data_IF_128561343330
#
_entry.id   IF_128561343330
#
_cell.length_a   1.000
_cell.length_b   1.000
_cell.length_c   1.000
_cell.angle_alpha   90.00
_cell.angle_beta   90.00
_cell.angle_gamma   90.00
#
_symmetry.space_group_name_H-M   'P 1'
#
loop_
_entity.id
_entity.type
_entity.pdbx_description
1 polymer ?
#
# COMPACT_ATOMS: atom_id res chain seq x y z
N UNK A 1 7.13 -8.25 -35.04
CA UNK A 1 5.99 -7.70 -35.21
C UNK A 1 6.53 -6.22 -34.06
N UNK A 2 7.75 -6.06 -33.81
CA UNK A 2 8.68 -4.87 -33.10
C UNK A 2 9.22 -4.20 -34.51
N UNK A 3 8.31 -3.23 -34.72
CA UNK A 3 7.94 -1.63 -35.34
C UNK A 3 8.94 -1.29 -36.58
N UNK A 4 8.59 -1.71 -37.56
CA UNK A 4 8.60 -1.40 -38.76
C UNK A 4 7.77 -0.30 -38.95
N UNK A 5 8.20 1.04 -38.60
CA UNK A 5 7.47 2.28 -38.80
C UNK A 5 8.23 2.67 -38.89
N UNK A 6 7.40 3.40 -40.44
CA UNK A 6 8.19 4.47 -41.07
C UNK A 6 7.84 5.52 -40.53
N UNK A 7 8.64 6.95 -40.30
CA UNK A 7 8.23 8.22 -39.43
C UNK A 7 8.35 8.81 -40.32
N UNK A 8 7.05 9.99 -40.17
CA UNK A 8 7.53 11.06 -40.85
C UNK A 8 7.99 12.16 -40.04
N UNK A 9 8.83 13.56 -41.00
CA UNK A 9 9.42 14.53 -39.83
C UNK A 9 8.55 14.98 -38.83
N UNK A 10 7.42 15.00 -39.29
CA UNK A 10 6.56 15.48 -38.07
C UNK A 10 6.16 14.80 -36.73
N UNK A 11 6.53 13.50 -37.25
CA UNK A 11 6.29 12.53 -36.11
C UNK A 11 7.41 12.44 -35.15
N UNK A 12 8.65 12.48 -35.95
CA UNK A 12 10.29 12.68 -35.16
C UNK A 12 10.26 14.17 -34.78
N UNK A 13 9.68 15.16 -35.00
CA UNK A 13 9.53 16.51 -34.31
C UNK A 13 8.86 16.22 -33.07
N UNK A 14 7.45 15.59 -33.33
CA UNK A 14 6.97 15.12 -31.65
C UNK A 14 7.29 14.44 -30.75
N UNK A 15 7.94 13.40 -31.15
CA UNK A 15 9.16 12.55 -30.46
C UNK A 15 10.28 12.92 -29.83
N UNK A 16 10.88 14.12 -30.43
CA UNK A 16 12.11 14.91 -29.91
C UNK A 16 11.57 16.05 -28.99
N UNK A 17 9.93 16.00 -28.45
CA UNK A 17 9.80 17.34 -27.45
C UNK A 17 9.47 18.50 -27.89
N UNK A 18 9.73 18.61 -29.28
CA UNK A 18 9.79 20.35 -29.73
C UNK A 18 11.15 21.20 -29.41
N UNK A 19 12.49 20.25 -29.06
CA UNK A 19 13.65 20.71 -28.56
C UNK A 19 14.33 21.29 -30.08
N UNK A 20 14.17 20.93 -31.04
CA UNK A 20 14.83 21.09 -32.04
C UNK A 20 13.49 22.01 -32.91
N UNK A 21 13.97 22.97 -33.93
CA UNK A 21 12.71 23.40 -35.15
C UNK A 21 12.57 22.37 -35.92
N UNK A 22 11.31 22.39 -36.47
CA UNK A 22 10.55 21.33 -37.17
C UNK A 22 11.80 21.19 -39.11
N UNK A 23 12.09 22.58 -39.79
CA UNK A 23 12.97 22.54 -40.23
C UNK A 23 14.42 21.90 -39.96
N UNK A 24 15.05 22.15 -38.76
CA UNK A 24 16.30 21.71 -38.32
C UNK A 24 16.30 20.21 -38.92
N UNK A 25 15.06 19.41 -37.89
CA UNK A 25 14.99 18.14 -38.02
C UNK A 25 14.81 17.54 -39.51
N UNK A 26 14.17 18.14 -40.09
CA UNK A 26 13.68 18.16 -41.84
C UNK A 26 15.22 17.68 -42.31
N UNK A 27 15.84 18.95 -42.36
CA UNK A 27 17.33 18.94 -42.93
C UNK A 27 17.94 17.81 -42.23
N UNK A 28 18.26 17.14 -41.09
CA UNK A 28 19.09 16.55 -40.54
C UNK A 28 18.47 15.53 -41.26
N UNK A 29 17.51 14.78 -41.32
CA UNK A 29 16.77 13.52 -41.81
C UNK A 29 17.19 13.49 -43.28
N UNK A 30 17.01 14.75 -43.66
CA UNK A 30 17.45 14.76 -45.54
C UNK A 30 18.50 14.34 -45.88
N UNK A 31 19.43 14.66 -44.81
CA UNK A 31 21.20 14.61 -44.80
C UNK A 31 21.15 13.14 -44.78
N UNK A 32 20.51 12.82 -43.24
CA UNK A 32 20.89 11.23 -42.96
C UNK A 32 20.62 10.27 -44.06
N UNK A 33 19.52 10.30 -45.33
CA UNK A 33 18.94 9.82 -45.94
C UNK A 33 19.55 10.29 -47.11
N UNK A 34 20.67 10.94 -47.46
CA UNK A 34 21.59 11.32 -48.54
C UNK A 34 22.91 10.55 -48.25
N UNK A 35 23.00 10.43 -47.16
CA UNK A 35 24.27 9.68 -46.60
C UNK A 35 24.10 8.72 -46.43
N UNK A 36 23.00 7.81 -46.61
CA UNK A 36 22.76 6.42 -47.10
C UNK A 36 22.57 5.62 -45.88
N UNK A 37 22.25 6.34 -44.28
CA UNK A 37 21.93 6.09 -42.85
C UNK A 37 20.70 5.37 -42.72
N UNK A 38 19.32 6.22 -43.68
CA UNK A 38 18.05 5.98 -43.66
C UNK A 38 17.47 5.73 -44.77
N UNK A 39 16.55 5.12 -45.04
CA UNK A 39 16.10 5.26 -46.49
C UNK A 39 14.78 6.32 -46.33
N UNK A 40 14.92 6.85 -47.11
CA UNK A 40 13.66 7.96 -47.73
C UNK A 40 12.51 7.49 -48.58
N UNK A 41 11.41 7.22 -48.33
CA UNK A 41 10.55 6.59 -49.36
C UNK A 41 9.44 7.83 -49.76
N UNK A 42 9.02 8.33 -50.80
CA UNK A 42 8.56 9.46 -51.18
C UNK A 42 6.83 9.13 -51.47
N UNK A 43 6.12 9.28 -50.34
CA UNK A 43 4.32 9.45 -50.39
C UNK A 43 3.68 9.88 -51.37
N UNK A 44 3.94 10.45 -52.68
CA UNK A 44 3.33 11.73 -52.63
C UNK A 44 4.01 12.88 -52.18
N UNK A 45 3.30 13.68 -51.80
CA UNK A 45 3.79 14.92 -51.41
C UNK A 45 4.54 15.08 -49.91
N UNK A 46 4.93 13.85 -48.93
CA UNK A 46 5.51 13.39 -47.88
C UNK A 46 6.21 12.77 -48.08
N UNK A 47 7.47 12.60 -47.28
CA UNK A 47 8.80 11.92 -47.16
C UNK A 47 8.64 11.12 -46.01
N UNK A 48 8.90 9.63 -45.62
CA UNK A 48 9.04 8.90 -44.72
C UNK A 48 10.25 8.67 -44.91
N UNK A 49 10.80 8.19 -43.54
CA UNK A 49 12.10 8.08 -43.16
C UNK A 49 12.07 6.82 -42.65
N UNK A 50 12.69 5.86 -42.85
CA UNK A 50 12.93 4.83 -42.08
C UNK A 50 14.41 4.09 -41.92
N UNK A 51 14.58 3.70 -40.70
CA UNK A 51 15.97 3.13 -40.54
C UNK A 51 16.42 1.84 -41.52
N UNK A 52 17.58 2.21 -41.88
CA UNK A 52 18.04 0.37 -43.02
C UNK A 52 18.60 -0.47 -42.18
N UNK A 53 17.43 -1.45 -42.48
CA UNK A 53 17.50 -2.93 -41.81
C UNK A 53 18.36 -3.47 -42.99
N UNK A 54 19.36 -3.62 -43.83
CA UNK A 54 20.19 -4.38 -44.46
C UNK A 54 21.48 -4.45 -43.68
N UNK A 55 21.95 -3.64 -43.04
CA UNK A 55 22.96 -3.92 -41.66
C UNK A 55 22.36 -5.26 -40.57
N UNK A 56 21.13 -5.54 -40.63
CA UNK A 56 21.05 -6.89 -39.79
C UNK A 56 20.72 -7.62 -40.61
N UNK A 57 22.21 -8.70 -40.44
CA UNK A 57 22.09 -10.06 -41.40
C UNK A 57 21.26 -10.73 -41.79
N UNK A 58 20.82 -11.65 -41.96
CA UNK A 58 19.94 -12.74 -41.61
C UNK A 58 20.11 -13.89 -40.76
N UNK A 59 18.70 -13.35 -40.29
CA UNK A 59 18.66 -14.13 -38.85
C UNK A 59 18.25 -15.88 -39.18
N UNK A 60 19.29 -16.37 -38.52
CA UNK A 60 19.07 -17.90 -38.40
C UNK A 60 17.73 -18.61 -37.67
N UNK A 61 17.37 -19.15 -37.95
CA UNK A 61 16.29 -19.82 -37.82
C UNK A 61 16.59 -20.37 -36.43
N UNK A 62 17.74 -20.64 -35.83
CA UNK A 62 17.99 -22.18 -34.68
C UNK A 62 18.35 -20.33 -33.83
N UNK A 63 18.81 -19.14 -34.03
CA UNK A 63 19.49 -18.46 -33.16
C UNK A 63 17.97 -17.41 -32.87
N UNK A 64 16.88 -17.45 -33.44
CA UNK A 64 15.58 -17.12 -33.30
C UNK A 64 14.98 -17.80 -32.09
N UNK A 65 14.76 -19.48 -32.38
CA UNK A 65 14.40 -20.31 -31.50
C UNK A 65 14.86 -20.52 -30.05
N UNK A 66 16.42 -20.25 -30.33
CA UNK A 66 17.23 -19.85 -29.13
C UNK A 66 16.82 -18.60 -28.37
N UNK A 67 16.88 -17.43 -28.76
CA UNK A 67 16.02 -16.21 -28.17
C UNK A 67 14.64 -16.37 -27.55
N UNK A 68 13.96 -17.24 -28.53
CA UNK A 68 12.33 -17.33 -27.80
C UNK A 68 12.44 -18.00 -26.45
N UNK A 69 13.21 -19.09 -26.70
CA UNK A 69 13.60 -20.09 -25.34
C UNK A 69 14.33 -19.33 -24.61
N UNK A 70 15.31 -18.51 -24.67
CA UNK A 70 15.25 -17.48 -23.58
C UNK A 70 14.22 -16.34 -23.11
N UNK A 71 13.28 -15.86 -23.46
CA UNK A 71 12.40 -15.26 -23.43
C UNK A 71 11.77 -15.96 -22.47
N UNK A 72 11.31 -17.34 -23.07
CA UNK A 72 10.14 -18.12 -22.39
C UNK A 72 11.10 -18.36 -21.15
N UNK A 73 12.43 -18.64 -20.61
CA UNK A 73 12.52 -19.04 -19.15
C UNK A 73 12.52 -17.94 -18.72
N UNK A 74 13.41 -16.69 -19.22
CA UNK A 74 13.38 -15.65 -18.20
C UNK A 74 11.55 -15.14 -17.88
N UNK A 75 10.86 -15.43 -18.82
CA UNK A 75 9.57 -15.15 -18.66
C UNK A 75 8.71 -15.87 -17.34
N UNK A 76 9.13 -17.37 -17.17
CA UNK A 76 8.63 -18.01 -16.42
C UNK A 76 9.35 -17.69 -15.20
N UNK A 77 10.66 -17.61 -14.88
CA UNK A 77 11.45 -17.28 -13.91
C UNK A 77 10.88 -15.83 -13.23
N UNK A 78 10.61 -14.79 -14.10
CA UNK A 78 10.01 -13.42 -13.37
C UNK A 78 8.52 -13.65 -13.04
N UNK A 79 7.88 -14.81 -13.56
CA UNK A 79 6.70 -15.11 -12.71
C UNK A 79 6.76 -15.64 -11.74
N UNK A 80 7.95 -16.82 -11.61
CA UNK A 80 7.83 -17.61 -10.44
C UNK A 80 8.18 -16.52 -9.46
N UNK A 81 9.42 -15.40 -9.76
CA UNK A 81 9.65 -14.27 -8.61
C UNK A 81 8.58 -13.09 -8.07
N UNK A 82 8.15 -13.23 -8.98
CA UNK A 82 6.57 -12.04 -8.95
C UNK A 82 5.77 -12.96 -7.85
N UNK A 83 5.42 -14.09 -7.91
CA UNK A 83 4.38 -14.93 -7.52
C UNK A 83 4.99 -15.54 -6.08
N UNK A 84 6.35 -15.54 -5.99
CA UNK A 84 7.19 -15.66 -4.47
C UNK A 84 7.06 -14.15 -4.01
N UNK A 85 7.40 -12.76 -4.27
CA UNK A 85 7.24 -11.58 -3.52
C UNK A 85 6.16 -11.70 -3.10
N UNK A 86 4.99 -11.96 -3.96
CA UNK A 86 3.67 -11.61 -3.15
C UNK A 86 2.75 -12.97 -2.29
N UNK A 87 3.76 -13.85 -2.46
CA UNK A 87 3.73 -14.63 -1.07
C UNK A 87 4.25 -14.33 0.61
N UNK A 88 5.12 -13.54 0.08
CA UNK A 88 6.28 -13.02 1.24
C UNK A 88 6.10 -11.81 1.08
N UNK A 89 5.48 -10.87 1.02
CA UNK A 89 4.43 -10.00 1.21
C UNK A 89 3.51 -9.52 2.03
N UNK A 90 2.57 -10.79 1.85
CA UNK A 90 1.60 -11.10 1.89
C UNK A 90 1.71 -11.97 3.86
N UNK A 91 2.79 -13.15 3.84
CA UNK A 91 3.51 -13.56 4.69
C UNK A 91 3.78 -12.29 5.76
N UNK A 92 4.68 -11.35 5.26
CA UNK A 92 5.19 -10.30 6.32
C UNK A 92 3.72 -9.11 6.74
N UNK A 93 3.05 -8.78 5.81
CA UNK A 93 1.88 -8.44 6.48
C UNK A 93 1.14 -9.11 7.57
N UNK A 94 0.70 -10.28 6.88
CA UNK A 94 0.39 -11.38 8.44
C UNK A 94 1.02 -11.34 9.71
N UNK A 95 2.49 -11.71 9.43
CA UNK A 95 3.64 -11.52 10.78
C UNK A 95 3.13 -10.05 11.52
N UNK A 96 3.36 -8.92 10.86
CA UNK A 96 3.13 -7.70 11.00
C UNK A 96 1.46 -7.04 11.58
N UNK A 97 0.70 -7.97 11.15
CA UNK A 97 -0.55 -7.27 11.42
C UNK A 97 -0.97 -8.17 13.16
N UNK A 98 -0.11 -9.42 13.43
CA UNK A 98 -0.02 -10.28 14.67
C UNK A 98 0.51 -9.25 15.49
N UNK A 99 -0.02 -9.07 16.82
CA UNK A 99 0.92 -8.23 17.63
C UNK A 99 2.20 -8.68 18.22
N UNK A 100 3.40 -8.11 17.72
CA UNK A 100 4.41 -8.58 17.40
C UNK A 100 4.63 -9.44 18.89
N UNK A 101 5.22 -10.19 19.14
CA UNK A 101 5.70 -11.02 20.69
C UNK A 101 6.16 -10.57 21.48
N UNK A 102 6.70 -9.08 21.26
CA UNK A 102 7.31 -8.32 22.48
C UNK A 102 5.77 -7.54 23.05
N UNK A 103 5.52 -6.64 22.07
CA UNK A 103 3.93 -6.16 22.49
C UNK A 103 3.15 -6.95 23.33
N UNK A 104 3.20 -8.39 22.58
CA UNK A 104 2.38 -9.00 23.36
C UNK A 104 2.38 -9.32 25.16
N UNK A 105 3.80 -9.45 25.19
CA UNK A 105 4.31 -9.80 26.43
C UNK A 105 4.28 -8.33 27.18
N UNK A 106 4.24 -7.39 26.83
CA UNK A 106 3.78 -6.13 27.56
C UNK A 106 2.79 -5.85 27.88
N UNK A 107 1.99 -5.95 26.68
CA UNK A 107 0.31 -5.94 27.16
C UNK A 107 -0.08 -7.57 28.42
N UNK A 108 0.45 -8.59 28.54
CA UNK A 108 0.71 -8.99 29.27
C UNK A 108 0.82 -8.96 30.65
N UNK A 109 2.03 -8.53 30.95
CA UNK A 109 2.44 -8.13 32.08
C UNK A 109 1.37 -7.06 32.61
N UNK A 110 1.20 -6.00 31.56
CA UNK A 110 -0.34 -5.18 32.11
C UNK A 110 -1.22 -4.90 32.83
N UNK A 111 -2.07 -6.06 31.81
CA UNK A 111 -2.88 -7.13 32.09
C UNK A 111 -2.78 -7.93 33.66
N UNK A 112 -2.00 -8.56 33.67
CA UNK A 112 -1.74 -9.47 35.02
C UNK A 112 -1.34 -8.37 36.13
N UNK A 113 -0.41 -7.19 35.89
CA UNK A 113 -0.53 -6.32 36.88
C UNK A 113 -2.09 -5.43 36.96
N UNK A 114 -2.89 -5.21 36.15
CA UNK A 114 -4.05 -4.90 36.33
C UNK A 114 -5.33 -5.62 37.11
N UNK A 115 -5.30 -7.36 36.91
CA UNK A 115 -5.52 -8.39 37.89
C UNK A 115 -5.46 -8.31 38.89
N UNK A 116 -3.89 -7.87 39.30
CA UNK A 116 -3.78 -8.00 40.21
C UNK A 116 -3.87 -7.05 41.43
N UNK A 117 -4.02 -5.68 40.53
CA UNK A 117 -4.66 -4.60 41.41
C UNK A 117 -6.15 -4.72 41.52
N UNK A 118 -6.71 -5.47 40.59
CA UNK A 118 -8.37 -5.81 40.83
C UNK A 118 -8.77 -6.11 42.33
N UNK A 119 -7.92 -7.84 42.19
CA UNK A 119 -8.20 -8.62 43.08
C UNK A 119 -7.56 -7.66 44.44
N UNK A 120 -6.34 -7.24 44.66
CA UNK A 120 -6.04 -6.66 45.94
C UNK A 120 -7.31 -5.53 46.13
N UNK A 121 -8.07 -5.09 45.45
CA UNK A 121 -9.34 -4.20 45.55
C UNK A 121 -10.26 -5.00 45.85
N UNK A 122 -10.40 -5.62 45.33
CA UNK A 122 -11.60 -7.09 46.16
C UNK A 122 -12.00 -7.75 47.18
N UNK A 123 -10.24 -7.78 47.29
CA UNK A 123 -10.02 -8.22 48.87
C UNK A 123 -10.56 -7.28 49.61
N UNK A 124 -9.63 -6.24 49.34
CA UNK A 124 -9.94 -4.89 50.52
C UNK A 124 -11.01 -4.66 51.04
N UNK A 125 -12.02 -4.34 49.51
CA UNK A 125 -13.25 -4.49 49.80
C UNK A 125 -14.49 -5.35 50.63
N UNK A 126 -13.89 -6.56 50.35
CA UNK A 126 -14.47 -7.80 50.90
C UNK A 126 -14.31 -7.96 52.62
N UNK A 127 -12.72 -7.73 52.57
CA UNK A 127 -12.51 -7.20 54.21
C UNK A 127 -12.74 -6.02 54.87
N UNK A 128 -13.41 -5.08 54.21
CA UNK A 128 -13.99 -3.64 55.37
C UNK A 128 -15.17 -4.49 55.65
N UNK A 129 -15.34 -4.80 56.72
CA UNK A 129 -16.42 -5.12 57.57
C UNK A 129 -17.80 -4.44 57.22
N UNK A 130 -17.83 -3.09 57.03
CA UNK A 130 -19.24 -2.59 56.83
C UNK A 130 -19.64 -2.41 55.72
N UNK A 131 -20.27 -3.43 54.79
CA UNK A 131 -20.94 -3.66 53.82
C UNK A 131 -22.90 -3.71 54.27
N UNK A 132 -23.09 -2.21 54.79
CA UNK A 132 -24.65 -1.52 54.35
C UNK A 132 -25.16 -1.86 53.09
N UNK A 133 -26.45 -3.21 53.25
CA UNK A 133 -26.96 -3.58 52.37
C UNK A 133 -27.71 -2.25 51.86
N UNK A 134 -28.08 -2.14 50.29
CA UNK A 134 -29.05 -1.57 49.93
C UNK A 134 -30.22 -1.16 50.86
N UNK A 135 -30.63 -2.35 51.47
CA UNK A 135 -31.77 -2.51 51.75
C UNK A 135 -31.49 -1.09 53.45
N UNK A 136 -30.70 -2.21 54.65
CA UNK A 136 -30.68 -1.19 55.70
C UNK A 136 -29.51 -0.04 55.42
N UNK A 137 -29.60 0.89 54.32
CA UNK A 137 -29.11 2.16 53.71
C UNK A 137 -30.55 2.70 53.83
N UNK A 138 -31.70 2.27 53.15
CA UNK A 138 -32.84 2.87 53.04
C UNK A 138 -33.54 2.46 53.95
N UNK A 139 -33.79 1.85 54.70
CA UNK A 139 -34.41 1.87 56.12
C UNK A 139 -33.62 2.81 57.26
N UNK A 140 -32.24 3.16 57.25
CA UNK A 140 -32.13 4.50 57.71
C UNK A 140 -32.61 5.68 57.47
N UNK A 141 -31.77 6.01 55.72
CA UNK A 141 -32.61 7.01 55.33
C UNK A 141 -34.09 7.38 55.81
N UNK A 142 -35.03 6.39 55.72
CA UNK A 142 -36.70 6.34 56.25
C UNK A 142 -36.39 7.27 57.68
N UNK A 143 -36.42 6.37 58.36
CA UNK A 143 -35.84 6.20 60.11
C UNK A 143 -35.30 7.99 60.35
N UNK A 144 -34.39 7.71 59.43
CA UNK A 144 -33.75 9.76 60.07
C UNK A 144 -34.63 10.63 59.01
N UNK A 145 -35.37 10.46 58.24
CA UNK A 145 -36.62 11.53 57.85
C UNK A 145 -37.64 11.56 58.22
N UNK A 146 -38.30 10.20 59.07
CA UNK A 146 -39.12 10.45 60.10
C UNK A 146 -38.93 11.31 61.31
N UNK A 147 -37.89 11.02 62.17
CA UNK A 147 -36.80 11.36 63.39
C UNK A 147 -36.92 13.07 62.74
N UNK A 148 -36.65 13.11 61.87
CA UNK A 148 -36.06 14.52 61.60
C UNK A 148 -37.71 15.55 61.16
N UNK A 149 -38.85 14.73 60.78
CA UNK A 149 -39.44 15.19 60.95
C UNK A 149 -40.53 15.29 62.13
N UNK A 150 -40.74 14.30 62.84
CA UNK A 150 -41.26 14.38 64.31
C UNK A 150 -40.07 15.23 64.97
N UNK A 151 -39.48 15.50 65.02
CA UNK A 151 -38.19 16.74 65.67
C UNK A 151 -38.75 17.98 65.26
N UNK A 152 -38.77 18.15 63.71
CA UNK A 152 -40.04 19.57 63.45
C UNK A 152 -40.74 19.71 64.07
N UNK A 153 -41.56 19.46 64.22
CA UNK A 153 -43.39 19.21 64.74
C UNK A 153 -42.92 19.08 66.09
N UNK A 154 -42.29 18.77 66.65
CA UNK A 154 -41.89 19.11 68.40
C UNK A 154 -41.67 20.71 68.46
N UNK A 155 -40.88 20.52 67.88
CA UNK A 155 -39.94 22.22 67.88
C UNK A 155 -41.18 23.59 67.37
N UNK A 156 -42.12 23.37 66.69
CA UNK A 156 -43.09 23.91 66.35
C UNK A 156 -44.35 24.43 67.34
N UNK A 157 -44.18 23.18 68.24
CA UNK A 157 -45.65 23.37 69.53
C UNK A 157 -44.98 23.99 71.12
N UNK A 158 -43.60 24.65 70.81
CA UNK A 158 -42.46 24.77 71.96
C UNK A 158 -42.32 26.05 71.40
#
# INVERSE_FOLDING_TARGET
LSTYVCFFAVDIFSNLHKEYGKTAVQRSLEKLASEGTITEKINGKQKAYAPKQDQFGDYDENEIKKIDSQISACSEKLKKLQETLKTQESELRNVNSTLTTKDAKTKLSELTQKCDKYQERLKNIKSTTKHVTPEEKDKIYKDHKQYVQMWKKRKRLV
#
